data_IF_782991750388
#
_entry.id   IF_782991750388
#
_cell.length_a   1.000
_cell.length_b   1.000
_cell.length_c   1.000
_cell.angle_alpha   90.00
_cell.angle_beta   90.00
_cell.angle_gamma   90.00
#
_symmetry.space_group_name_H-M   'P 1'
#
loop_
_entity.id
_entity.type
_entity.pdbx_description
1 polymer ?
#
# COMPACT_ATOMS: atom_id res chain seq x y z
N UNK A 1 -11.43 -3.64 1.38
CA UNK A 1 -11.94 -2.93 2.76
C UNK A 1 -12.41 -3.76 3.78
N UNK A 2 -11.61 -3.52 5.01
CA UNK A 2 -11.39 -4.76 6.19
C UNK A 2 -12.99 -5.19 6.70
N UNK A 3 -13.13 -6.23 7.39
CA UNK A 3 -14.85 -6.68 7.80
C UNK A 3 -14.89 -5.63 8.75
N UNK A 4 -14.60 -5.34 9.64
CA UNK A 4 -15.02 -4.28 10.68
C UNK A 4 -15.46 -2.71 9.78
N UNK A 5 -15.02 -2.29 8.79
CA UNK A 5 -15.53 -1.51 8.27
C UNK A 5 -16.77 -1.88 7.53
N UNK A 6 -16.95 -2.80 6.81
CA UNK A 6 -18.15 -3.12 6.18
C UNK A 6 -19.13 -3.51 7.31
N UNK A 7 -18.76 -3.91 8.57
CA UNK A 7 -19.97 -3.76 9.51
C UNK A 7 -20.44 -2.90 10.13
N UNK A 8 -20.01 -1.52 9.50
CA UNK A 8 -19.91 0.04 10.42
C UNK A 8 -19.24 0.36 11.64
N UNK A 9 -18.35 -1.05 11.90
CA UNK A 9 -17.45 -0.27 12.68
C UNK A 9 -16.51 0.86 13.12
N UNK A 10 -16.76 1.19 13.84
CA UNK A 10 -15.53 2.53 13.92
C UNK A 10 -14.09 2.19 14.78
N UNK A 11 -13.04 3.17 14.43
CA UNK A 11 -11.52 2.43 15.27
C UNK A 11 -11.83 2.00 16.70
N UNK A 12 -12.54 2.97 17.67
CA UNK A 12 -12.77 2.74 18.89
C UNK A 12 -13.76 1.59 19.46
N UNK A 13 -14.29 0.99 18.05
CA UNK A 13 -15.41 -0.35 18.12
C UNK A 13 -15.08 -1.05 17.74
N UNK A 14 -13.69 -1.78 17.31
CA UNK A 14 -13.15 -2.69 16.44
C UNK A 14 -13.66 -4.21 17.43
N UNK A 15 -14.11 -4.84 16.30
CA UNK A 15 -14.67 -6.33 16.48
C UNK A 15 -12.74 -6.82 16.20
N UNK A 16 -12.30 -7.50 17.62
CA UNK A 16 -10.92 -7.98 17.65
C UNK A 16 -10.84 -9.46 16.46
N UNK A 17 -11.58 -9.83 16.09
CA UNK A 17 -11.23 -11.29 15.23
C UNK A 17 -11.01 -10.32 13.52
N UNK A 18 -12.23 -9.69 13.81
CA UNK A 18 -12.28 -8.98 12.24
C UNK A 18 -11.04 -8.19 11.99
N UNK A 19 -10.41 -7.94 13.12
CA UNK A 19 -8.45 -6.78 12.89
C UNK A 19 -7.79 -7.86 12.74
N UNK A 20 -7.74 -9.18 13.40
CA UNK A 20 -6.77 -10.23 13.27
C UNK A 20 -6.84 -11.07 12.00
N UNK A 21 -8.09 -11.09 11.44
CA UNK A 21 -8.09 -11.41 9.98
C UNK A 21 -7.51 -10.39 8.96
N UNK A 22 -8.23 -8.80 9.31
CA UNK A 22 -7.30 -8.10 8.11
C UNK A 22 -5.84 -7.90 8.61
N UNK A 23 -5.11 -7.98 9.57
CA UNK A 23 -3.91 -8.24 9.52
C UNK A 23 -3.21 -9.37 8.86
N UNK A 24 -3.75 -10.59 9.07
CA UNK A 24 -3.32 -11.82 8.42
C UNK A 24 -3.78 -11.72 7.07
N UNK A 25 -4.54 -11.40 6.37
CA UNK A 25 -4.83 -11.49 5.24
C UNK A 25 -3.99 -10.13 4.15
N UNK A 26 -3.83 -8.91 4.91
CA UNK A 26 -3.79 -7.91 4.42
C UNK A 26 -2.05 -7.65 4.41
N UNK A 27 -1.30 -8.38 5.50
CA UNK A 27 -0.01 -7.99 5.88
C UNK A 27 0.45 -9.64 6.17
N UNK A 28 0.39 -10.06 7.12
CA UNK A 28 0.82 -11.31 7.40
C UNK A 28 1.35 -12.34 6.34
N UNK A 29 0.00 -12.33 5.18
CA UNK A 29 -0.03 -13.37 4.13
C UNK A 29 1.59 -12.71 3.43
N UNK A 30 1.82 -11.59 3.03
CA UNK A 30 2.72 -11.05 2.60
C UNK A 30 4.54 -11.48 2.78
N UNK A 31 4.11 -11.41 4.63
CA UNK A 31 5.58 -12.04 5.32
C UNK A 31 5.55 -13.95 4.72
N UNK A 32 4.64 -14.48 4.77
CA UNK A 32 4.27 -15.79 4.94
C UNK A 32 5.14 -16.09 3.36
N UNK A 33 4.82 -15.72 2.73
CA UNK A 33 5.14 -15.70 0.92
C UNK A 33 6.41 -15.22 0.64
N UNK A 34 6.83 -14.41 1.99
CA UNK A 34 8.36 -13.94 1.26
C UNK A 34 9.06 -15.15 2.43
N UNK A 35 8.83 -15.28 3.40
CA UNK A 35 9.70 -16.63 3.98
C UNK A 35 9.47 -18.06 3.56
N UNK A 36 8.31 -18.31 2.92
CA UNK A 36 8.13 -19.27 1.70
C UNK A 36 9.14 -19.31 0.64
N UNK A 37 9.55 -18.31 0.19
CA UNK A 37 10.09 -18.05 -1.18
C UNK A 37 11.39 -17.87 -0.93
N UNK A 38 12.11 -17.52 0.41
CA UNK A 38 13.63 -17.20 1.07
C UNK A 38 13.94 -19.11 0.92
N UNK A 39 13.20 -19.46 2.12
CA UNK A 39 13.38 -20.82 2.00
C UNK A 39 13.15 -21.68 1.10
N UNK A 40 12.47 -21.78 -0.15
CA UNK A 40 12.90 -22.23 -1.02
C UNK A 40 13.96 -22.00 -2.13
N UNK A 41 14.20 -20.65 -1.93
CA UNK A 41 15.67 -20.27 -2.79
C UNK A 41 14.58 -19.81 -4.20
N UNK A 42 13.56 -19.36 -4.19
CA UNK A 42 12.70 -18.92 -4.85
C UNK A 42 12.78 -17.87 -5.90
N UNK A 43 13.55 -16.79 -5.29
CA UNK A 43 13.85 -15.65 -5.57
C UNK A 43 15.51 -15.18 -6.32
N UNK A 44 15.88 -15.48 -7.49
CA UNK A 44 16.96 -14.75 -7.87
C UNK A 44 17.81 -13.65 -7.00
N UNK A 45 19.04 -14.25 -7.24
CA UNK A 45 19.86 -12.65 -7.17
C UNK A 45 19.54 -11.48 -7.72
N UNK A 46 19.41 -9.82 -7.50
CA UNK A 46 19.20 -9.12 -7.65
C UNK A 46 17.46 -9.38 -8.08
N UNK A 47 16.95 -9.77 -7.61
CA UNK A 47 15.35 -10.29 -7.89
C UNK A 47 14.56 -8.74 -7.23
N UNK A 48 13.64 -8.78 -7.77
CA UNK A 48 12.44 -7.50 -7.00
C UNK A 48 11.20 -7.50 -6.97
N UNK A 49 11.05 -7.21 -5.42
CA UNK A 49 9.31 -7.78 -5.06
C UNK A 49 8.65 -6.06 -4.65
N UNK A 50 7.87 -6.05 -4.89
CA UNK A 50 6.86 -5.16 -4.83
C UNK A 50 5.34 -5.32 -3.84
N UNK A 51 4.99 -4.57 -3.15
CA UNK A 51 4.16 -4.58 -2.47
C UNK A 51 3.28 -3.63 -2.41
N UNK A 52 1.51 -3.56 -2.72
CA UNK A 52 1.01 -2.36 -2.65
C UNK A 52 0.24 -2.34 -1.42
N UNK A 53 0.95 -0.79 -0.59
CA UNK A 53 0.22 0.06 0.27
C UNK A 53 -0.93 1.17 -0.23
N UNK A 54 -0.91 1.93 1.08
CA UNK A 54 -1.47 3.12 0.88
C UNK A 54 -1.53 4.21 1.78
N UNK A 55 -1.02 5.25 1.52
CA UNK A 55 -1.02 6.44 2.41
C UNK A 55 -1.75 6.16 4.24
N UNK A 56 -2.72 5.65 4.01
CA UNK A 56 -3.47 5.36 5.71
C UNK A 56 -2.13 4.93 6.65
N UNK A 57 -1.26 4.04 5.70
CA UNK A 57 -0.39 3.38 6.64
C UNK A 57 0.69 4.66 7.47
N UNK A 58 0.44 5.83 6.41
CA UNK A 58 1.28 7.05 7.59
C UNK A 58 0.43 8.33 7.89
N UNK A 59 -0.71 8.31 7.23
CA UNK A 59 -1.46 8.94 7.39
C UNK A 59 -2.87 8.79 7.85
N UNK A 60 -3.47 9.76 8.86
CA UNK A 60 -5.30 9.26 9.05
C UNK A 60 -5.84 9.95 8.55
N UNK A 61 -6.80 8.74 7.62
CA UNK A 61 -7.60 8.82 6.60
C UNK A 61 -9.04 8.45 7.52
N UNK A 62 -9.74 9.58 7.71
CA UNK A 62 -11.11 8.93 7.95
C UNK A 62 -11.69 7.98 7.57
N UNK A 63 -12.31 7.13 8.19
CA UNK A 63 -12.98 5.75 7.81
C UNK A 63 -11.87 4.66 7.26
N UNK A 64 -10.54 4.56 7.34
CA UNK A 64 -10.00 3.75 7.02
C UNK A 64 -9.39 2.56 8.02
N UNK A 65 -9.68 2.79 9.22
CA UNK A 65 -9.66 2.47 10.28
C UNK A 65 -8.57 1.11 10.33
N UNK A 66 -8.76 -0.18 10.64
CA UNK A 66 -7.89 -0.81 10.98
C UNK A 66 -6.87 -1.90 9.53
N UNK A 67 -7.43 -1.19 8.49
CA UNK A 67 -7.02 -1.64 7.24
C UNK A 67 -5.79 -0.41 7.33
N UNK A 68 -5.79 1.07 7.83
CA UNK A 68 -4.76 1.78 8.08
C UNK A 68 -3.67 0.88 9.10
N UNK A 69 -3.59 -0.01 10.07
CA UNK A 69 -2.68 -0.90 10.78
C UNK A 69 -1.93 -1.48 9.76
N UNK A 70 -3.06 -2.72 8.79
CA UNK A 70 -2.44 -3.65 8.27
C UNK A 70 -1.62 -3.05 7.16
N UNK A 71 -1.71 -1.87 6.67
CA UNK A 71 -0.81 -1.22 5.60
C UNK A 71 0.52 -0.78 6.20
N UNK A 72 0.52 -0.19 7.60
CA UNK A 72 1.70 0.07 7.95
C UNK A 72 2.55 -0.90 8.64
N UNK A 73 1.72 -2.23 8.69
CA UNK A 73 2.00 -3.43 9.01
C UNK A 73 2.77 -4.05 7.93
N UNK A 74 2.24 -4.02 7.03
CA UNK A 74 2.71 -3.86 5.58
C UNK A 74 4.33 -3.70 4.93
N UNK A 75 4.01 -1.93 5.22
CA UNK A 75 5.91 -1.92 4.93
C UNK A 75 6.96 -2.12 6.13
N UNK A 76 6.56 -2.25 7.41
CA UNK A 76 7.38 -2.87 8.47
C UNK A 76 7.85 -4.12 7.90
N UNK A 77 6.67 -5.01 7.36
CA UNK A 77 7.46 -6.45 7.26
C UNK A 77 8.62 -6.11 5.30
N UNK A 78 7.84 -5.50 5.06
CA UNK A 78 8.79 -5.07 3.78
C UNK A 78 10.11 -4.48 4.02
N UNK A 79 10.24 -3.54 4.94
CA UNK A 79 11.29 -2.68 5.27
C UNK A 79 12.56 -4.09 6.18
N UNK A 80 11.89 -4.89 7.27
CA UNK A 80 12.48 -6.00 7.75
C UNK A 80 13.09 -7.20 6.50
N UNK A 81 12.59 -7.65 5.59
CA UNK A 81 12.77 -8.15 4.72
C UNK A 81 13.70 -8.24 3.46
N UNK A 82 13.49 -6.62 3.37
CA UNK A 82 14.41 -6.21 2.51
C UNK A 82 15.82 -5.70 2.76
N UNK A 83 16.21 -5.93 4.45
CA UNK A 83 17.43 -5.48 4.83
C UNK A 83 17.42 -7.10 4.59
N UNK A 84 17.05 -8.02 5.38
CA UNK A 84 17.36 -9.72 5.34
C UNK A 84 17.58 -10.09 3.67
N UNK A 85 17.04 -9.65 2.68
CA UNK A 85 17.16 -10.45 1.80
C UNK A 85 18.12 -9.56 0.82
N UNK A 86 18.37 -8.23 0.96
CA UNK A 86 19.37 -7.22 0.29
C UNK A 86 20.59 -7.64 0.69
N UNK A 87 20.90 -8.38 2.20
CA UNK A 87 22.09 -8.52 2.79
C UNK A 87 22.33 -9.90 1.81
N UNK A 88 21.66 -10.73 1.69
CA UNK A 88 21.99 -12.27 1.48
C UNK A 88 21.70 -12.13 -0.37
N UNK A 89 21.34 -11.87 -0.98
CA UNK A 89 20.86 -11.96 -2.49
C UNK A 89 20.84 -10.56 -3.41
N UNK A 90 21.53 -9.82 -2.63
CA UNK A 90 20.85 -8.49 -3.12
C UNK A 90 19.66 -8.15 -4.03
N UNK A 91 18.64 -8.83 -3.15
CA UNK A 91 16.95 -8.71 -3.54
C UNK A 91 16.76 -7.61 -3.08
N UNK A 92 15.33 -6.58 -3.51
CA UNK A 92 15.14 -5.39 -3.84
C UNK A 92 13.53 -5.65 -3.00
N UNK A 93 13.31 -4.65 -2.05
CA UNK A 93 11.87 -5.25 -1.78
C UNK A 93 11.40 -3.72 -1.02
N UNK A 94 10.38 -3.07 -1.99
CA UNK A 94 9.81 -1.93 -2.08
C UNK A 94 8.41 -2.14 -1.59
N UNK A 95 7.81 -0.97 -1.23
CA UNK A 95 6.09 -0.86 -1.33
C UNK A 95 5.54 0.62 -2.05
N UNK A 96 4.35 -0.06 -3.15
CA UNK A 96 4.20 1.66 -3.79
C UNK A 96 2.66 1.78 -3.29
N UNK A 97 2.49 2.88 -2.41
CA UNK A 97 1.70 3.56 -2.29
C UNK A 97 0.59 4.55 -3.60
N UNK A 98 -0.18 3.86 -3.99
CA UNK A 98 -0.82 3.87 -4.78
C UNK A 98 -1.98 5.34 -4.67
N UNK A 99 -2.09 6.10 -5.92
CA UNK A 99 -3.54 6.70 -5.51
C UNK A 99 -4.49 5.79 -5.24
N UNK A 100 -6.07 6.30 -5.12
CA UNK A 100 -7.30 5.64 -4.28
C UNK A 100 -7.46 5.72 -6.35
N UNK A 101 -7.91 4.71 -6.56
CA UNK A 101 -7.94 3.74 -7.56
C UNK A 101 -9.25 2.89 -7.51
N UNK A 102 -10.44 2.82 -8.60
CA UNK A 102 -12.02 2.58 -9.01
C UNK A 102 -11.19 1.12 -9.15
N UNK A 103 -11.64 0.01 -8.22
CA UNK A 103 -11.56 -1.44 -8.01
C UNK A 103 -12.68 -1.88 -7.72
N UNK A 104 -12.90 -3.08 -7.86
CA UNK A 104 -14.17 -4.26 -7.66
C UNK A 104 -13.99 -4.19 -6.29
N UNK A 105 -13.39 -4.00 -5.33
CA UNK A 105 -13.28 -4.43 -4.34
C UNK A 105 -13.38 -3.12 -3.57
N UNK A 106 -13.04 -2.07 -4.16
CA UNK A 106 -13.84 -1.08 -3.65
C UNK A 106 -14.67 -0.55 -4.13
N UNK A 107 -15.50 -0.60 -4.68
CA UNK A 107 -17.08 -0.21 -4.94
C UNK A 107 -18.19 -0.96 -3.75
N UNK A 108 -17.34 -1.42 -3.26
CA UNK A 108 -18.22 -1.71 -1.66
C UNK A 108 -18.50 -1.10 -0.63
N UNK A 109 -17.02 0.46 -0.51
CA UNK A 109 -16.38 1.01 0.41
C UNK A 109 -17.14 2.43 0.49
N UNK A 110 -18.55 2.39 1.48
CA UNK A 110 -18.81 4.01 1.98
C UNK A 110 -17.87 4.55 1.51
N UNK A 111 -18.20 5.71 1.14
CA UNK A 111 -17.46 7.12 1.05
C UNK A 111 -16.35 7.04 0.13
N UNK A 112 -15.97 5.74 -1.08
CA UNK A 112 -14.81 5.69 -1.59
C UNK A 112 -15.08 6.74 -3.03
N UNK A 113 -16.08 7.07 -3.41
CA UNK A 113 -16.60 8.21 -4.41
C UNK A 113 -15.80 9.13 -3.55
N UNK A 114 -16.44 10.32 -2.33
CA UNK A 114 -16.01 10.96 -2.16
C UNK A 114 -14.28 11.20 -1.74
N UNK A 115 -13.54 10.11 -1.43
CA UNK A 115 -12.15 9.49 -1.73
C UNK A 115 -11.64 9.92 -2.58
N UNK A 116 -12.00 9.39 -4.10
CA UNK A 116 -12.09 9.74 -5.31
C UNK A 116 -11.83 10.77 -5.42
N UNK A 117 -12.94 12.06 -5.31
CA UNK A 117 -13.49 12.95 -5.81
C UNK A 117 -11.87 13.83 -4.79
N UNK A 118 -12.44 13.85 -3.52
CA UNK A 118 -10.87 14.26 -2.75
C UNK A 118 -9.76 14.50 -3.46
N UNK A 119 -9.23 12.93 -3.45
CA UNK A 119 -7.99 12.73 -4.07
C UNK A 119 -7.73 13.76 -5.58
N UNK A 120 -8.45 13.38 -6.33
CA UNK A 120 -8.09 13.56 -7.84
C UNK A 120 -8.19 15.65 -7.59
N UNK A 121 -8.79 16.41 -6.78
CA UNK A 121 -9.20 17.80 -6.44
C UNK A 121 -8.07 18.19 -5.71
N UNK A 122 -7.35 17.20 -4.87
CA UNK A 122 -6.20 17.70 -4.05
C UNK A 122 -4.82 17.48 -4.94
N UNK A 123 -4.76 16.22 -5.58
CA UNK A 123 -3.22 15.81 -6.55
C UNK A 123 -3.17 16.92 -7.51
N UNK A 124 -1.90 17.29 -7.36
CA UNK A 124 -1.38 18.00 -8.51
C UNK A 124 -1.60 17.48 -10.37
N UNK A 125 -1.78 16.35 -10.34
CA UNK A 125 -1.62 15.68 -11.52
C UNK A 125 -2.93 14.37 -11.61
N UNK A 126 -3.69 14.66 -10.92
CA UNK A 126 -4.77 14.01 -10.14
C UNK A 126 -4.28 12.39 -9.70
N UNK A 127 -5.89 11.75 -9.74
CA UNK A 127 -5.17 10.17 -9.55
C UNK A 127 -4.86 9.61 -10.75
N UNK A 128 -3.92 8.85 -10.27
CA UNK A 128 -3.21 7.97 -10.83
C UNK A 128 -4.11 6.38 -11.58
N UNK A 129 -4.42 6.30 -12.70
CA UNK A 129 -4.72 5.21 -12.94
C UNK A 129 -4.47 3.47 -12.63
N UNK A 130 -5.28 2.21 -13.20
CA UNK A 130 -3.89 1.41 -12.74
C UNK A 130 -2.78 1.00 -13.66
N UNK A 131 -3.16 1.24 -14.99
CA UNK A 131 -1.85 1.38 -16.00
C UNK A 131 -1.02 2.51 -15.75
N UNK A 132 -1.44 3.32 -15.07
CA UNK A 132 -0.26 4.25 -14.41
C UNK A 132 0.75 3.82 -13.70
N UNK A 133 0.10 3.03 -12.46
CA UNK A 133 0.92 2.37 -11.57
C UNK A 133 1.41 0.95 -12.17
N UNK A 134 1.16 0.62 -12.83
CA UNK A 134 1.64 -0.53 -13.56
C UNK A 134 2.62 -0.52 -14.29
N UNK A 135 2.92 0.40 -15.06
CA UNK A 135 4.38 1.78 -15.38
C UNK A 135 4.92 1.73 -14.74
N UNK A 136 4.22 2.21 -13.39
CA UNK A 136 5.61 2.60 -12.79
C UNK A 136 6.15 0.96 -12.06
N UNK A 137 5.30 0.27 -11.29
CA UNK A 137 5.84 -0.96 -11.25
C UNK A 137 6.87 -2.10 -11.94
N UNK A 138 6.72 -1.88 -13.19
CA UNK A 138 7.56 -2.21 -14.22
C UNK A 138 9.03 -1.86 -14.11
N UNK A 139 9.08 -0.07 -13.64
CA UNK A 139 10.49 0.58 -13.22
C UNK A 139 11.08 0.18 -12.09
N UNK A 140 10.03 -0.26 -10.90
CA UNK A 140 10.46 -1.11 -9.99
C UNK A 140 11.22 -2.60 -10.33
N UNK A 141 11.29 -3.45 -11.29
CA UNK A 141 11.44 -4.45 -11.92
C UNK A 141 12.84 -4.17 -12.24
N UNK A 142 12.90 -3.11 -12.86
CA UNK A 142 13.87 -3.40 -14.15
C UNK A 142 15.73 -2.81 -13.09
N UNK A 143 16.59 -2.88 -13.90
CA UNK A 143 17.97 -2.70 -13.66
C UNK A 143 17.63 -0.62 -13.56
N UNK A 144 16.97 -0.28 -14.31
CA UNK A 144 16.71 1.52 -13.35
C UNK A 144 16.87 1.96 -12.28
N UNK A 145 16.57 0.89 -11.39
CA UNK A 145 16.22 1.33 -10.06
C UNK A 145 16.68 0.27 -9.27
N UNK A 146 17.92 -0.45 -9.51
CA UNK A 146 18.94 -1.12 -8.46
C UNK A 146 19.00 -1.00 -7.69
N UNK A 147 19.63 0.24 -7.14
CA UNK A 147 19.62 0.68 -5.71
C UNK A 147 18.47 1.11 -5.03
N UNK A 148 17.01 0.81 -5.30
CA UNK A 148 16.11 1.33 -4.60
C UNK A 148 15.66 0.27 -3.87
N UNK A 149 15.52 0.14 -2.59
CA UNK A 149 15.10 -0.74 -1.86
C UNK A 149 14.26 -0.37 -0.53
N UNK A 150 13.37 -0.49 0.86
CA UNK A 150 13.67 -0.61 1.42
C UNK A 150 12.81 0.61 1.89
N UNK A 151 12.03 1.25 0.54
CA UNK A 151 11.17 2.37 0.49
C UNK A 151 9.76 2.20 0.46
N UNK A 152 8.97 2.98 0.94
CA UNK A 152 7.82 3.20 0.12
C UNK A 152 7.38 4.58 -0.62
N UNK A 153 7.15 4.18 -1.98
CA UNK A 153 7.19 4.78 -2.97
C UNK A 153 5.74 5.31 -3.38
N UNK A 154 5.52 7.02 -3.02
CA UNK A 154 4.39 7.16 -3.38
C UNK A 154 4.11 7.46 -5.08
N UNK A 155 2.78 7.19 -5.33
CA UNK A 155 2.49 6.94 -6.56
C UNK A 155 1.02 7.30 -7.13
N UNK A 156 0.96 8.60 -6.58
CA UNK A 156 -0.19 9.73 -5.96
C UNK A 156 -0.79 10.50 -6.80
N UNK A 157 -0.09 11.20 -7.52
CA UNK A 157 -0.52 12.47 -8.18
C UNK A 157 0.03 13.34 -7.65
N UNK A 158 1.12 12.85 -6.21
CA UNK A 158 1.26 13.82 -5.51
C UNK A 158 0.59 14.54 -4.49
N UNK A 159 -1.11 13.97 -4.18
CA UNK A 159 -1.34 13.70 -3.06
C UNK A 159 -1.18 13.85 -1.56
N UNK A 160 -0.09 12.81 -1.60
CA UNK A 160 0.80 12.80 -0.13
C UNK A 160 1.45 13.85 0.20
N UNK A 161 1.92 14.88 -0.91
CA UNK A 161 2.88 15.86 -0.23
C UNK A 161 1.67 17.06 0.01
N UNK A 162 0.45 17.25 -0.25
CA UNK A 162 -0.46 18.32 -0.42
C UNK A 162 -1.02 18.44 1.22
N UNK A 163 -0.36 19.62 1.27
CA UNK A 163 -1.29 20.21 2.76
C UNK A 163 -2.66 21.12 2.24
N UNK A 164 -2.78 21.78 1.23
CA UNK A 164 -3.99 22.51 1.18
C UNK A 164 -4.00 22.53 -0.86
N UNK A 165 -4.87 22.57 -0.94
CA UNK A 165 -5.58 22.72 -2.42
C UNK A 165 -6.45 23.70 -2.67
N UNK A 166 -5.92 24.83 -3.58
CA UNK A 166 -7.31 25.39 -4.00
C UNK A 166 -8.64 25.01 -4.25
N UNK A 167 -8.54 24.13 -5.28
CA UNK A 167 -9.89 23.13 -5.59
C UNK A 167 -10.39 22.43 -4.73
N UNK A 168 -9.88 21.82 -3.45
CA UNK A 168 -10.65 21.58 -2.29
C UNK A 168 -10.95 22.44 -1.29
N UNK A 169 -10.98 23.56 -1.42
CA UNK A 169 -11.74 24.81 -0.89
C UNK A 169 -12.65 25.19 -1.49
N UNK A 170 -13.34 24.98 -2.50
CA UNK A 170 -14.38 25.23 -3.46
C UNK A 170 -14.97 24.22 -3.70
#
# INVERSE_FOLDING_TARGET
MSPNVRKGRTYDDLDYDYLAKTLDISAISFHKVIQVARKKDAINDWGSIVALTYIAAQRTLYGYNDMADAKALLESIARSFGYIYGREKCVRINTVSQSPTPTTAGKGVLGMEDLLDYAERVSPLGNASADDCAGYVLTLFSDLTRKVTMQNLFHDGGFSSMGMSRKAMT
#
